data_IF_385253309618
#
_entry.id   IF_385253309618
#
_cell.length_a   1.000
_cell.length_b   1.000
_cell.length_c   1.000
_cell.angle_alpha   90.00
_cell.angle_beta   90.00
_cell.angle_gamma   90.00
#
_symmetry.space_group_name_H-M   'P 1'
#
loop_
_entity.id
_entity.type
_entity.pdbx_description
1 polymer ?
#
# COMPACT_ATOMS: atom_id res chain seq x y z
N UNK A 1 -15.30 -20.08 -15.18
CA UNK A 1 -15.61 -19.35 -13.93
C UNK A 1 -14.98 -20.21 -12.85
N UNK A 2 -14.08 -19.47 -12.33
CA UNK A 2 -13.28 -19.79 -10.99
C UNK A 2 -13.39 -19.45 -10.27
N UNK A 3 -13.54 -20.94 -9.16
CA UNK A 3 -14.12 -20.73 -7.85
C UNK A 3 -12.47 -20.61 -7.37
N UNK A 4 -11.51 -19.48 -6.78
CA UNK A 4 -10.60 -19.49 -5.51
C UNK A 4 -11.30 -19.53 -4.28
N UNK A 5 -11.12 -20.36 -3.56
CA UNK A 5 -11.42 -20.78 -1.92
C UNK A 5 -9.93 -19.91 -1.10
N UNK A 6 -8.97 -19.97 -1.56
CA UNK A 6 -7.92 -20.09 -0.78
C UNK A 6 -6.34 -19.71 -1.46
N UNK A 7 -5.95 -18.79 -0.88
CA UNK A 7 -4.84 -18.66 -1.76
C UNK A 7 -3.28 -17.73 -0.44
N UNK A 8 -2.28 -19.17 -0.89
CA UNK A 8 -1.00 -18.87 0.18
C UNK A 8 -0.88 -17.62 0.27
N UNK A 9 -0.34 -17.64 2.14
CA UNK A 9 -0.23 -16.24 2.06
C UNK A 9 1.27 -16.34 2.12
N UNK A 10 1.99 -14.91 1.43
CA UNK A 10 3.56 -14.78 1.17
C UNK A 10 3.93 -13.87 1.71
N UNK A 11 5.19 -13.68 2.48
CA UNK A 11 6.06 -13.02 2.97
C UNK A 11 6.34 -12.03 2.19
N UNK A 12 6.24 -10.69 2.19
CA UNK A 12 6.80 -9.76 0.73
C UNK A 12 8.40 -9.58 0.77
N UNK A 13 9.19 -9.57 0.05
CA UNK A 13 10.31 -9.37 -0.26
C UNK A 13 10.99 -8.22 0.51
N UNK A 14 12.07 -7.94 1.55
CA UNK A 14 12.35 -7.29 2.01
C UNK A 14 13.25 -6.14 1.22
N UNK A 15 13.56 -6.37 0.02
CA UNK A 15 14.37 -5.40 -0.70
C UNK A 15 12.90 -4.29 -0.85
N UNK A 16 11.47 -5.07 -0.81
CA UNK A 16 10.61 -4.08 -1.27
C UNK A 16 9.69 -2.90 -0.27
N UNK A 17 10.29 -3.42 0.94
CA UNK A 17 9.46 -3.02 1.91
C UNK A 17 10.74 -3.13 3.79
N UNK A 18 9.64 -1.94 4.40
CA UNK A 18 10.32 -2.03 5.74
C UNK A 18 9.38 -2.78 6.80
N UNK A 19 9.52 -3.72 7.62
CA UNK A 19 8.64 -4.28 8.43
C UNK A 19 8.44 -5.82 7.54
N UNK A 20 6.96 -6.01 8.32
CA UNK A 20 6.68 -7.26 7.83
C UNK A 20 5.53 -7.06 7.47
N UNK A 21 5.59 -7.28 5.86
CA UNK A 21 4.41 -7.67 5.19
C UNK A 21 4.13 -8.35 4.43
N UNK A 22 2.56 -9.24 4.56
CA UNK A 22 1.99 -10.30 3.97
C UNK A 22 1.07 -10.09 2.86
N UNK A 23 0.98 -11.30 1.86
CA UNK A 23 0.05 -11.13 0.77
C UNK A 23 -0.26 -12.18 0.66
N UNK A 24 -2.36 -12.25 -0.03
CA UNK A 24 -2.59 -12.95 -0.77
C UNK A 24 -2.95 -12.67 -2.12
N UNK A 25 -2.98 -13.47 -3.16
CA UNK A 25 -2.88 -13.00 -4.39
C UNK A 25 -4.27 -12.75 -4.74
N UNK A 26 -5.22 -11.62 -5.05
CA UNK A 26 -6.66 -11.97 -5.51
C UNK A 26 -6.64 -12.71 -6.95
N UNK A 27 -5.86 -11.69 -7.69
CA UNK A 27 -6.03 -11.55 -9.02
C UNK A 27 -4.45 -11.19 -9.65
N UNK A 28 -3.69 -12.11 -10.69
CA UNK A 28 -2.58 -12.41 -11.50
C UNK A 28 -3.39 -11.65 -12.61
N UNK A 29 -2.60 -10.76 -13.12
CA UNK A 29 -2.65 -10.29 -14.66
C UNK A 29 -2.39 -10.98 -15.77
N UNK A 30 -3.61 -11.05 -16.30
CA UNK A 30 -3.64 -12.22 -18.04
C UNK A 30 -3.49 -10.85 -19.28
N UNK A 31 -4.04 -11.34 -20.07
CA UNK A 31 -4.32 -10.84 -21.35
C UNK A 31 -5.98 -11.11 -21.23
N UNK A 32 -6.63 -10.00 -21.78
CA UNK A 32 -6.69 -8.36 -22.17
C UNK A 32 -6.81 -7.84 -21.07
N UNK A 33 -7.12 -7.95 -19.65
CA UNK A 33 -7.30 -7.12 -18.54
C UNK A 33 -6.38 -6.49 -17.92
N UNK A 34 -5.28 -7.42 -17.62
CA UNK A 34 -3.88 -7.12 -17.31
C UNK A 34 -3.76 -6.59 -15.51
N UNK A 35 -5.16 -6.99 -14.82
CA UNK A 35 -5.51 -6.57 -13.45
C UNK A 35 -3.99 -7.55 -12.61
N UNK A 36 -3.72 -6.86 -11.62
CA UNK A 36 -2.89 -7.42 -10.77
C UNK A 36 -4.04 -7.09 -9.45
N UNK A 37 -4.33 -7.89 -8.41
CA UNK A 37 -4.85 -7.22 -7.27
C UNK A 37 -4.76 -8.70 -6.25
N UNK A 38 -4.33 -7.93 -4.95
CA UNK A 38 -3.69 -8.79 -3.64
C UNK A 38 -3.88 -7.83 -2.50
N UNK A 39 -4.51 -9.15 -1.35
CA UNK A 39 -4.99 -8.76 -0.43
C UNK A 39 -3.45 -8.36 0.28
N UNK A 40 -3.24 -7.27 0.80
CA UNK A 40 -1.68 -6.43 1.62
C UNK A 40 -1.90 -6.41 3.42
N UNK A 41 -1.48 -7.04 3.89
CA UNK A 41 -1.20 -6.59 5.09
C UNK A 41 0.22 -6.16 5.64
N UNK A 42 -0.01 -5.00 6.14
CA UNK A 42 1.47 -4.38 7.10
C UNK A 42 1.34 -4.57 8.59
N UNK A 43 2.42 -5.35 9.44
CA UNK A 43 2.45 -4.98 10.54
C UNK A 43 2.69 -3.47 11.03
N UNK A 44 2.65 -2.98 12.33
CA UNK A 44 3.03 -1.76 12.82
C UNK A 44 4.36 -1.16 12.55
N UNK A 45 4.47 -0.26 12.04
CA UNK A 45 5.10 0.58 11.48
C UNK A 45 6.19 -0.38 10.19
N UNK A 46 5.37 -1.15 9.84
CA UNK A 46 5.63 -1.78 8.44
C UNK A 46 5.25 -0.77 7.11
N UNK A 47 6.02 -0.41 6.26
CA UNK A 47 5.51 0.45 4.87
C UNK A 47 6.50 -0.54 3.38
N UNK A 48 5.79 -0.05 2.23
CA UNK A 48 7.04 0.05 1.18
C UNK A 48 7.49 0.81 0.78
N UNK A 49 8.71 0.39 0.34
CA UNK A 49 9.61 1.71 -0.23
C UNK A 49 8.89 2.63 -0.84
N UNK A 50 9.22 3.71 -1.18
CA UNK A 50 9.23 4.83 -2.45
C UNK A 50 8.95 4.09 -3.68
N UNK A 51 7.51 3.76 -4.44
CA UNK A 51 7.18 3.20 -5.72
C UNK A 51 6.19 4.55 -6.53
N UNK A 52 6.54 4.06 -7.74
CA UNK A 52 4.82 4.59 -8.93
C UNK A 52 4.80 3.43 -9.58
N UNK A 53 3.71 3.75 -10.08
CA UNK A 53 2.80 2.76 -11.31
C UNK A 53 2.63 3.32 -12.66
N UNK A 54 2.89 2.53 -13.37
CA UNK A 54 2.63 3.60 -14.62
C UNK A 54 1.30 3.51 -15.40
N UNK A 55 0.22 3.14 -14.46
CA UNK A 55 -0.91 3.66 -14.93
C UNK A 55 -1.32 3.83 -13.70
N UNK A 56 -1.18 4.17 -12.54
CA UNK A 56 -1.52 4.10 -11.22
C UNK A 56 -2.13 3.10 -10.51
N UNK A 57 -2.53 3.56 -8.72
CA UNK A 57 -2.85 2.21 -8.10
C UNK A 57 -4.09 2.53 -7.35
N UNK A 58 -5.28 1.77 -7.12
CA UNK A 58 -6.03 1.86 -6.58
C UNK A 58 -5.92 0.73 -4.81
N UNK A 59 -5.76 1.72 -3.74
CA UNK A 59 -5.91 0.90 -2.57
C UNK A 59 -7.09 1.29 -1.48
N UNK A 60 -7.39 -0.28 -1.62
CA UNK A 60 -9.09 -0.12 -0.78
C UNK A 60 -8.78 -0.60 0.52
N UNK A 61 -9.11 0.33 1.75
CA UNK A 61 -8.66 -0.29 2.89
C UNK A 61 -9.80 -1.12 3.34
N UNK A 62 -8.77 -2.74 3.91
CA UNK A 62 -10.20 -3.35 4.47
C UNK A 62 -10.25 -3.40 6.34
N UNK A 63 -8.82 -3.14 7.11
CA UNK A 63 -8.45 -3.10 8.33
C UNK A 63 -8.02 -2.35 8.92
N UNK A 64 -7.75 -1.60 10.00
CA UNK A 64 -6.53 -0.80 11.11
C UNK A 64 -6.53 0.17 10.01
N UNK A 65 -5.08 0.74 10.66
CA UNK A 65 -4.97 2.22 10.46
C UNK A 65 -3.70 2.21 9.53
N UNK A 66 -3.65 2.99 8.84
CA UNK A 66 -2.30 3.08 7.69
C UNK A 66 -1.83 4.58 7.73
N UNK A 67 -1.34 4.71 6.56
CA UNK A 67 -0.52 6.15 6.30
C UNK A 67 -0.42 5.59 4.20
N UNK A 68 -0.77 6.90 3.49
CA UNK A 68 -0.30 7.11 2.49
C UNK A 68 0.46 8.08 1.64
N UNK A 69 1.86 8.70 1.73
CA UNK A 69 2.32 9.46 1.64
C UNK A 69 3.24 9.45 0.52
N UNK A 70 2.89 10.86 -0.10
CA UNK A 70 3.69 11.51 -1.56
C UNK A 70 5.06 11.92 -1.61
N UNK A 71 5.64 12.55 -2.15
CA UNK A 71 6.71 13.01 -2.36
C UNK A 71 6.80 14.52 -1.97
N UNK A 72 5.63 14.96 -2.80
CA UNK A 72 5.62 16.30 -2.00
C UNK A 72 5.13 16.99 -0.36
N UNK A 73 4.92 16.00 -0.13
CA UNK A 73 4.87 15.73 1.53
C UNK A 73 3.64 15.60 1.91
N UNK A 74 2.74 15.87 1.11
CA UNK A 74 1.14 15.06 1.28
C UNK A 74 0.55 13.78 2.10
N UNK A 75 0.35 13.44 3.41
CA UNK A 75 0.14 12.50 3.80
C UNK A 75 -1.11 12.07 4.29
N UNK A 76 -2.14 11.39 4.07
CA UNK A 76 -3.13 10.68 4.03
C UNK A 76 -3.16 9.73 5.41
N UNK A 77 -3.80 9.74 6.59
CA UNK A 77 -4.47 8.60 7.33
C UNK A 77 -5.70 8.06 6.73
N UNK A 78 -5.60 6.74 6.70
CA UNK A 78 -6.65 5.99 5.90
C UNK A 78 -6.90 4.75 7.11
N UNK A 79 -8.17 4.06 6.81
CA UNK A 79 -8.99 3.10 7.73
C UNK A 79 -9.99 2.58 6.91
N UNK A 80 -10.41 1.50 7.44
CA UNK A 80 -11.03 0.63 7.07
C UNK A 80 -12.25 1.41 6.53
N UNK A 81 -12.13 0.75 5.31
CA UNK A 81 -13.68 1.28 4.13
C UNK A 81 -13.27 2.45 3.24
N UNK A 82 -12.22 2.92 3.12
CA UNK A 82 -11.39 3.97 2.51
C UNK A 82 -10.78 3.91 1.74
N UNK A 83 -10.98 4.09 0.53
CA UNK A 83 -9.98 4.53 -0.50
C UNK A 83 -9.05 5.52 -1.06
N UNK A 84 -7.70 4.63 -1.22
CA UNK A 84 -6.63 6.26 -2.05
C UNK A 84 -6.58 5.41 -3.83
N UNK A 85 -6.37 6.65 -4.04
CA UNK A 85 -6.03 6.45 -5.63
C UNK A 85 -5.08 7.36 -5.59
N UNK A 86 -3.80 6.60 -6.50
CA UNK A 86 -2.10 6.59 -6.60
C UNK A 86 -2.05 7.31 -8.32
N UNK A 87 -2.09 8.64 -8.49
CA UNK A 87 -2.36 8.59 -9.89
C UNK A 87 -1.03 8.19 -10.65
N UNK A 88 -1.03 7.91 -12.43
CA UNK A 88 0.17 7.15 -13.08
C UNK A 88 1.03 8.01 -12.30
N UNK A 89 2.24 7.39 -12.43
CA UNK A 89 3.82 8.33 -12.21
C UNK A 89 4.17 8.61 -11.18
N UNK A 90 2.93 8.43 -9.91
CA UNK A 90 2.78 9.47 -8.52
C UNK A 90 3.86 8.71 -8.09
N UNK A 91 4.63 9.14 -7.28
CA UNK A 91 5.57 8.81 -6.28
C UNK A 91 5.29 8.41 -4.74
N UNK A 92 5.00 7.15 -4.53
CA UNK A 92 4.17 7.53 -3.30
C UNK A 92 4.78 5.94 -2.46
N UNK A 93 4.23 5.93 -1.14
CA UNK A 93 4.60 4.77 -0.03
C UNK A 93 3.34 4.56 0.67
N UNK A 94 3.52 3.63 0.89
CA UNK A 94 1.95 3.39 2.26
C UNK A 94 2.14 1.94 3.33
N UNK A 95 1.33 2.39 4.39
CA UNK A 95 1.84 1.21 5.25
C UNK A 95 1.35 1.51 6.49
N UNK A 96 1.30 0.48 7.58
CA UNK A 96 0.67 0.63 8.78
C UNK A 96 1.21 2.12 9.66
N UNK A 97 0.36 2.33 10.58
CA UNK A 97 0.55 2.90 11.70
C UNK A 97 1.52 2.40 12.48
N UNK A 98 2.34 3.01 13.46
CA UNK A 98 3.45 2.17 14.63
C UNK A 98 2.82 1.61 15.42
N UNK A 99 1.19 1.38 16.08
CA UNK A 99 0.86 0.75 17.20
C UNK A 99 -0.26 -0.35 16.44
N UNK A 100 -1.01 -0.30 15.03
CA UNK A 100 -1.50 -0.78 14.48
C UNK A 100 -1.38 -1.77 12.94
N UNK A 101 -2.08 -3.12 13.11
CA UNK A 101 -1.80 -3.35 11.75
C UNK A 101 -2.30 -2.48 11.11
N UNK A 102 -2.51 -2.66 9.62
CA UNK A 102 -3.25 -2.68 8.45
C UNK A 102 -3.34 -3.03 7.39
N UNK A 103 -4.68 -3.46 6.74
CA UNK A 103 -4.74 -4.48 5.34
C UNK A 103 -5.09 -3.60 4.33
N UNK A 104 -5.37 -3.38 3.31
CA UNK A 104 -5.88 -2.97 1.86
C UNK A 104 -5.46 -4.14 0.97
N UNK A 105 -6.88 -3.98 0.02
CA UNK A 105 -7.01 -4.21 -1.26
C UNK A 105 -6.16 -3.85 -2.38
N UNK A 106 -4.65 -3.99 -2.83
CA UNK A 106 -4.07 -3.33 -3.63
C UNK A 106 -4.20 -3.67 -5.11
N UNK A 107 -4.78 -2.68 -6.06
CA UNK A 107 -5.19 -2.97 -7.57
C UNK A 107 -4.50 -2.34 -8.19
N UNK A 108 -3.73 -2.63 -9.22
CA UNK A 108 -2.84 -1.96 -10.48
C UNK A 108 -3.46 -2.81 -11.93
N UNK A 109 -2.93 -2.17 -13.00
CA UNK A 109 -3.37 -2.29 -14.05
C UNK A 109 -2.23 -2.58 -14.92
N UNK A 110 -1.37 -3.72 -15.40
CA UNK A 110 -0.21 -3.45 -16.23
C UNK A 110 -0.06 -2.75 -17.22
N UNK A 111 0.76 -2.65 -17.59
CA UNK A 111 1.20 -1.96 -18.52
C UNK A 111 1.55 -2.73 -20.04
N UNK A 112 1.52 -4.02 -19.81
CA UNK A 112 1.64 -5.03 -21.22
C UNK A 112 3.16 -5.64 -20.90
N UNK A 113 3.97 -5.12 -20.06
CA UNK A 113 5.63 -5.45 -19.55
C UNK A 113 5.84 -5.90 -18.65
N UNK A 114 4.52 -5.76 -17.75
CA UNK A 114 4.40 -6.20 -16.30
C UNK A 114 3.22 -5.67 -15.02
N UNK A 115 3.76 -5.67 -13.94
CA UNK A 115 2.62 -4.98 -13.50
C UNK A 115 3.27 -3.49 -13.07
N UNK A 116 3.91 -2.98 -13.77
CA UNK A 116 4.23 -1.63 -14.56
C UNK A 116 4.39 -0.90 -12.82
N UNK A 117 5.26 -1.53 -11.79
CA UNK A 117 5.66 -0.91 -10.42
C UNK A 117 7.43 -0.66 -10.99
N UNK A 118 7.50 0.75 -10.73
CA UNK A 118 9.14 0.90 -10.26
C UNK A 118 9.29 1.28 -8.79
N UNK A 119 10.21 0.23 -8.56
CA UNK A 119 10.40 0.41 -7.25
C UNK A 119 11.80 1.34 -7.22
N UNK A 120 11.97 1.94 -5.77
CA UNK A 120 12.40 2.72 -5.57
C UNK A 120 13.12 2.88 -3.93
N UNK A 121 13.99 3.69 -3.49
CA UNK A 121 14.50 3.81 -2.36
C UNK A 121 13.48 3.63 -1.42
N UNK A 122 14.13 3.04 0.08
CA UNK A 122 13.22 2.55 1.52
C UNK A 122 13.22 4.09 2.22
N UNK A 123 11.81 4.11 2.54
CA UNK A 123 10.91 5.02 3.23
C UNK A 123 11.73 5.19 4.39
N UNK A 124 12.46 6.39 4.79
CA UNK A 124 13.16 6.64 5.99
C UNK A 124 12.70 6.66 7.23
N UNK A 125 13.13 6.17 8.31
CA UNK A 125 12.61 6.50 9.77
C UNK A 125 12.21 7.81 9.86
N UNK A 126 13.12 8.91 9.48
CA UNK A 126 12.30 10.20 9.76
C UNK A 126 11.37 10.26 8.67
N UNK A 127 11.55 10.45 7.37
CA UNK A 127 10.22 10.20 6.55
C UNK A 127 8.84 9.52 7.43
N UNK A 128 8.66 8.49 7.95
CA UNK A 128 7.83 7.55 8.42
C UNK A 128 7.48 8.70 9.61
N UNK A 129 8.16 8.81 10.59
CA UNK A 129 8.24 9.58 12.15
C UNK A 129 7.47 11.40 11.66
N UNK A 130 7.85 11.33 10.70
CA UNK A 130 7.18 13.05 9.99
C UNK A 130 6.65 13.15 9.66
N UNK A 131 5.31 12.01 8.80
CA UNK A 131 4.48 11.46 8.34
C UNK A 131 2.98 10.87 9.28
N UNK A 132 3.72 10.11 10.52
CA UNK A 132 3.15 10.03 11.50
C UNK A 132 2.75 11.18 12.16
N UNK A 133 3.75 12.03 12.28
CA UNK A 133 3.28 13.68 13.06
C UNK A 133 1.95 14.31 12.40
N UNK A 134 2.04 14.29 11.01
CA UNK A 134 1.42 15.04 10.53
C UNK A 134 -0.02 14.83 10.59
N UNK A 135 -0.29 13.58 10.92
CA UNK A 135 -1.93 13.21 10.73
C UNK A 135 -2.22 13.10 12.59
N UNK A 136 -1.17 12.68 13.39
CA UNK A 136 -1.74 12.97 14.99
C UNK A 136 -1.83 14.31 15.22
N UNK A 137 -1.81 15.10 14.81
CA UNK A 137 -1.87 16.77 15.28
C UNK A 137 -3.21 17.06 14.35
N UNK A 138 -3.88 16.50 13.50
CA UNK A 138 -5.54 16.68 13.01
C UNK A 138 -6.44 15.85 14.10
N UNK A 139 -6.14 14.80 15.09
CA UNK A 139 -6.93 14.34 15.91
C UNK A 139 -7.09 14.52 16.96
N UNK A 140 -6.68 15.79 17.53
CA UNK A 140 -7.22 16.51 18.46
C UNK A 140 -8.34 16.12 19.39
N UNK A 141 -8.24 15.32 20.20
CA UNK A 141 -9.57 14.10 21.12
C UNK A 141 -10.78 14.60 21.17
N UNK A 142 -11.84 14.21 20.27
CA UNK A 142 -13.29 14.19 20.60
C UNK A 142 -13.08 13.58 22.08
N UNK A 143 -13.01 14.43 23.24
CA UNK A 143 -13.41 13.96 24.60
C UNK A 143 -15.37 13.70 24.58
#
# INVERSE_FOLDING_TARGET
MDHVTSTPTLKAPAERFTGDVYLNMIATPAEPARLAAALVRFTPGARTNWHSHALGQTLHITDGVGLVGTRDGSVVRVSAGETVTCPAGEEHWHGAVGTNLMAHIAMVVGDGTGDGTTWLEPVTDEQYTAALATVTDGLADPS
#
